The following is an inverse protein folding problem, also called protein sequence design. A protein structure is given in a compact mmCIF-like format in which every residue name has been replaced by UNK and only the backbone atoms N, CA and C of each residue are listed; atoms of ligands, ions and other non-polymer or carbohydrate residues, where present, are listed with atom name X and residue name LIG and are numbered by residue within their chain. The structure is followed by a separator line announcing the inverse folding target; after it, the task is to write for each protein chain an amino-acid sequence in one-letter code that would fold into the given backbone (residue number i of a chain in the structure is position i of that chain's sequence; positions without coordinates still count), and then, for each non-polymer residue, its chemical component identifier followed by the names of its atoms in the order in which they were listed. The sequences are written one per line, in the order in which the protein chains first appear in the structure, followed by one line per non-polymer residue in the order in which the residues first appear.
data_IF_142562765508
#
_entry.id   IF_142562765508
#
_cell.length_a   1.000
_cell.length_b   1.000
_cell.length_c   1.000
_cell.angle_alpha   90.00
_cell.angle_beta   90.00
_cell.angle_gamma   90.00
#
_symmetry.space_group_name_H-M   'P 1'
#
loop_
_entity.id
_entity.type
_entity.pdbx_description
1 polymer ?
#
# COMPACT_ATOMS: atom_id res chain seq x y z
N UNK A 1 15.03 -5.71 23.13
CA UNK A 1 14.02 -7.63 22.82
C UNK A 1 14.04 -7.09 21.18
N UNK A 2 13.60 -8.06 20.07
CA UNK A 2 13.42 -7.95 18.91
C UNK A 2 11.74 -8.54 19.05
N UNK A 3 10.56 -7.98 18.48
CA UNK A 3 9.61 -8.62 18.77
C UNK A 3 9.01 -9.19 17.13
N UNK A 4 9.07 -10.71 16.99
CA UNK A 4 9.16 -11.12 16.36
C UNK A 4 7.18 -11.25 15.35
N UNK A 5 7.45 -10.60 14.39
CA UNK A 5 6.16 -10.37 13.44
C UNK A 5 5.69 -11.78 12.83
N UNK A 6 4.24 -12.04 13.13
CA UNK A 6 3.85 -12.88 12.49
C UNK A 6 3.78 -12.81 11.21
N UNK A 7 3.55 -12.03 10.49
CA UNK A 7 3.83 -11.18 8.68
C UNK A 7 4.89 -10.53 8.74
N UNK A 8 5.24 -11.37 7.50
CA UNK A 8 6.56 -10.45 6.66
C UNK A 8 5.96 -9.93 6.11
N UNK A 9 6.72 -8.29 5.95
CA UNK A 9 6.10 -6.96 5.23
C UNK A 9 6.81 -7.29 3.50
N UNK A 10 5.93 -6.95 2.70
CA UNK A 10 6.61 -6.99 1.59
C UNK A 10 6.03 -6.05 0.37
N UNK A 11 6.71 -6.00 -0.58
CA UNK A 11 5.81 -4.49 -1.42
C UNK A 11 6.64 -4.90 -2.81
N UNK A 12 5.41 -5.18 -3.93
CA UNK A 12 5.96 -5.36 -5.42
C UNK A 12 6.27 -4.27 -5.86
N UNK A 13 7.35 -4.62 -6.73
CA UNK A 13 7.88 -3.35 -7.45
C UNK A 13 6.85 -2.19 -7.79
N UNK A 14 5.60 -2.59 -8.38
CA UNK A 14 4.31 -1.48 -8.86
C UNK A 14 4.57 -0.52 -7.32
N UNK A 15 4.67 -1.00 -6.50
CA UNK A 15 4.35 0.04 -4.84
C UNK A 15 5.22 0.69 -4.77
N UNK A 16 6.48 0.04 -5.09
CA UNK A 16 7.75 0.95 -3.95
C UNK A 16 8.04 2.22 -5.57
N UNK A 17 7.88 1.72 -7.10
CA UNK A 17 7.55 2.64 -7.44
C UNK A 17 7.08 4.17 -7.56
N UNK A 18 5.45 3.83 -7.02
CA UNK A 18 4.45 4.55 -6.50
C UNK A 18 5.14 5.48 -5.22
N UNK A 19 5.80 4.71 -4.39
CA UNK A 19 5.92 5.41 -3.04
C UNK A 19 6.96 6.35 -3.10
N UNK A 20 7.84 6.08 -4.46
CA UNK A 20 9.59 6.72 -4.87
C UNK A 20 8.87 7.86 -5.65
N UNK A 21 7.58 7.96 -6.57
CA UNK A 21 6.98 8.78 -7.31
C UNK A 21 6.25 9.99 -6.57
N UNK A 22 5.91 9.37 -5.16
CA UNK A 22 4.94 10.06 -4.58
C UNK A 22 5.94 11.08 -3.59
N UNK A 23 7.42 10.56 -3.19
CA UNK A 23 8.58 11.05 -2.34
C UNK A 23 8.89 12.09 -3.20
N UNK A 24 9.62 12.01 -4.42
CA UNK A 24 9.76 12.63 -5.52
C UNK A 24 9.13 13.96 -5.96
N UNK A 25 7.79 14.01 -5.92
CA UNK A 25 7.25 15.02 -6.42
C UNK A 25 7.24 15.86 -5.69
N UNK A 26 7.01 15.19 -3.54
CA UNK A 26 6.95 17.08 -2.69
C UNK A 26 8.92 17.61 -3.03
N UNK A 27 9.66 16.59 -3.37
CA UNK A 27 11.15 16.96 -3.82
C UNK A 27 11.09 18.21 -4.82
N UNK A 28 10.34 18.09 -6.21
CA UNK A 28 10.45 18.35 -7.08
C UNK A 28 9.55 19.81 -6.93
N UNK A 29 8.57 19.94 -5.78
CA UNK A 29 7.80 21.18 -5.50
C UNK A 29 8.61 22.01 -4.50
N UNK A 30 9.69 21.30 -4.36
CA UNK A 30 10.56 22.15 -3.15
C UNK A 30 10.62 21.47 -1.90
N UNK A 31 9.38 21.13 -1.71
CA UNK A 31 8.95 20.40 -0.42
C UNK A 31 9.60 19.54 -0.08
N UNK A 32 11.23 19.37 0.70
CA UNK A 32 12.12 18.41 1.14
C UNK A 32 11.11 18.02 2.72
N UNK A 33 10.76 18.69 3.62
CA UNK A 33 9.52 18.80 4.81
C UNK A 33 8.72 17.25 4.14
N UNK A 34 7.83 17.93 3.39
CA UNK A 34 6.64 17.20 2.64
C UNK A 34 7.60 15.33 2.21
N UNK A 35 8.16 15.69 1.53
CA UNK A 35 9.02 14.57 0.99
C UNK A 35 9.25 13.75 2.31
N UNK A 36 9.73 13.76 3.62
CA UNK A 36 10.44 13.34 4.61
C UNK A 36 9.22 12.60 5.54
N UNK A 37 7.80 13.92 5.40
CA UNK A 37 6.52 13.82 6.31
C UNK A 37 5.58 12.77 5.62
N UNK A 38 5.85 12.64 4.23
CA UNK A 38 5.04 11.42 3.35
C UNK A 38 5.47 10.14 3.84
N UNK A 39 6.93 10.09 3.56
CA UNK A 39 7.69 9.18 2.99
C UNK A 39 7.45 7.94 4.73
N UNK A 40 7.58 8.85 5.73
CA UNK A 40 7.44 8.35 6.94
C UNK A 40 6.26 7.68 7.43
N UNK A 41 4.92 8.45 7.03
CA UNK A 41 3.57 8.34 7.92
C UNK A 41 3.28 7.20 6.67
N UNK A 42 3.70 7.17 4.97
CA UNK A 42 3.52 5.52 4.39
C UNK A 42 4.62 4.07 5.54
N UNK A 43 5.70 4.65 5.60
CA UNK A 43 6.51 3.26 6.10
C UNK A 43 5.80 3.00 7.84
N UNK A 44 5.15 4.07 8.61
CA UNK A 44 4.08 3.55 9.95
C UNK A 44 2.94 2.96 9.70
N UNK A 45 2.58 3.42 8.84
CA UNK A 45 1.15 2.49 7.93
C UNK A 45 1.26 1.56 7.47
N UNK A 46 2.01 1.11 6.54
CA UNK A 46 2.83 -0.10 6.28
C UNK A 46 3.03 -1.06 7.86
N UNK A 47 3.83 -0.66 8.37
CA UNK A 47 4.36 -1.15 9.64
C UNK A 47 3.10 -1.69 11.02
N UNK A 48 1.97 -0.61 11.36
CA UNK A 48 1.03 -1.01 11.90
C UNK A 48 0.13 -1.80 11.19
N UNK A 49 -0.13 -2.41 9.59
CA UNK A 49 -0.85 -3.19 8.56
C UNK A 49 0.21 -4.52 9.30
N UNK A 50 1.42 -4.32 9.41
CA UNK A 50 2.00 -5.58 9.58
C UNK A 50 1.66 -6.11 11.02
N UNK A 51 1.02 -5.13 11.94
CA UNK A 51 1.10 -5.85 13.44
C UNK A 51 -0.33 -6.00 13.45
N UNK A 52 -1.26 -5.47 12.59
CA UNK A 52 -2.49 -5.86 12.98
C UNK A 52 -3.47 -5.60 11.22
N UNK A 53 -2.90 -6.77 10.42
CA UNK A 53 -3.36 -7.04 8.89
C UNK A 53 -4.38 -6.63 8.66
N UNK A 54 -5.74 -7.14 9.22
CA UNK A 54 -7.10 -7.13 9.02
C UNK A 54 -7.41 -5.48 9.45
N UNK A 55 -6.74 -4.52 9.73
CA UNK A 55 -7.08 -3.33 10.08
C UNK A 55 -7.35 -2.48 9.27
N UNK A 56 -6.81 -2.60 7.83
CA UNK A 56 -7.38 -1.58 7.08
C UNK A 56 -9.03 -2.19 6.17
N UNK A 57 -9.17 -1.48 5.63
CA UNK A 57 -10.81 -1.42 5.19
C UNK A 57 -10.82 -2.19 3.52
N UNK A 58 -11.75 -2.92 3.65
CA UNK A 58 -11.83 -3.67 2.09
C UNK A 58 -12.04 -2.77 1.17
N UNK A 59 -11.43 -2.71 -0.08
CA UNK A 59 -11.50 -1.57 -1.43
C UNK A 59 -13.14 -1.78 -1.23
N UNK A 60 -13.95 -0.43 -1.74
CA UNK A 60 -15.35 -0.65 -1.81
C UNK A 60 -15.24 -1.08 -3.46
N UNK A 61 -14.48 -1.24 -4.64
CA UNK A 61 -14.94 -2.58 -5.57
C UNK A 61 -14.87 -3.67 -4.67
N UNK A 62 -16.53 -4.50 -5.56
CA UNK A 62 -16.92 -5.64 -5.09
C UNK A 62 -15.90 -6.73 -5.00
N UNK A 63 -15.39 -6.62 -6.60
CA UNK A 63 -14.65 -7.49 -7.41
C UNK A 63 -13.57 -7.52 -6.58
N UNK A 64 -12.95 -6.53 -6.04
CA UNK A 64 -11.14 -6.48 -5.39
C UNK A 64 -11.69 -6.63 -4.07
N UNK A 65 -12.64 -6.47 -3.42
CA UNK A 65 -12.69 -6.80 -2.16
C UNK A 65 -13.04 -8.30 -1.91
N UNK A 66 -13.95 -9.24 -3.05
CA UNK A 66 -14.11 -10.29 -3.01
C UNK A 66 -12.26 -11.34 -3.17
N UNK A 67 -11.43 -10.43 -4.08
CA UNK A 67 -10.35 -10.74 -4.27
C UNK A 67 -9.58 -10.46 -2.68
N UNK A 68 -9.88 -10.33 -2.17
CA UNK A 68 -9.09 -10.08 -0.68
C UNK A 68 -8.25 -8.81 -0.45
N UNK A 69 -8.37 -7.53 -1.33
CA UNK A 69 -7.40 -6.46 -1.93
C UNK A 69 -7.97 -5.62 -0.35
N UNK A 70 -7.34 -4.98 0.42
CA UNK A 70 -7.54 -3.76 1.53
C UNK A 70 -6.61 -2.93 1.28
N UNK A 71 -7.16 -1.78 1.81
CA UNK A 71 -6.66 -0.19 1.54
C UNK A 71 -6.21 0.32 3.08
N UNK A 72 -5.19 0.97 3.49
CA UNK A 72 -4.55 1.77 4.47
C UNK A 72 -4.84 3.22 3.39
N UNK A 73 -5.36 4.40 4.53
CA UNK A 73 -5.25 5.57 3.95
C UNK A 73 -4.23 6.32 4.73
N UNK A 74 -3.42 6.94 3.74
CA UNK A 74 -2.21 7.17 3.87
C UNK A 74 -2.61 9.82 3.54
N UNK A 75 -3.10 10.11 4.10
CA UNK A 75 -3.36 11.44 3.61
C UNK A 75 -4.18 11.34 2.30
N UNK A 76 -4.29 11.39 1.10
CA UNK A 76 -4.65 11.38 0.01
C UNK A 76 -4.19 10.04 -1.15
N UNK A 77 -3.87 9.19 0.04
CA UNK A 77 -3.11 8.09 -1.12
C UNK A 77 -3.77 6.99 -0.27
N UNK A 78 -4.16 6.19 -1.37
CA UNK A 78 -4.75 4.79 -0.60
C UNK A 78 -3.31 3.42 -0.79
N UNK A 79 -3.17 2.68 0.07
CA UNK A 79 -2.46 2.25 0.12
C UNK A 79 -3.02 0.45 0.04
N UNK A 80 -2.73 0.09 -1.18
CA UNK A 80 -3.77 -1.05 -1.61
C UNK A 80 -2.81 -2.67 -1.00
N UNK A 81 -3.32 -3.49 -0.31
CA UNK A 81 -2.66 -4.79 0.18
C UNK A 81 -3.30 -5.82 0.39
N UNK A 82 -2.93 -7.01 0.30
CA UNK A 82 -3.37 -8.25 0.62
C UNK A 82 -2.97 -9.09 1.81
N UNK A 83 -3.57 -10.16 2.34
CA UNK A 83 -2.80 -10.64 3.36
C UNK A 83 -2.87 -12.14 2.98
N UNK A 84 -1.61 -12.17 2.60
CA UNK A 84 -1.70 -13.90 2.56
C UNK A 84 -1.41 -14.76 3.69
N UNK A 85 -2.51 -14.99 4.06
CA UNK A 85 -2.64 -16.34 5.44
C UNK A 85 -1.63 -17.55 5.49
N UNK A 86 -1.95 -18.29 4.08
CA UNK A 86 -1.11 -19.77 3.96
C UNK A 86 0.81 -18.78 4.29
N UNK A 87 0.92 -18.20 3.57
CA UNK A 87 2.71 -17.71 3.33
C UNK A 87 2.89 -16.85 4.72
N UNK A 88 1.58 -16.11 5.58
CA UNK A 88 2.29 -15.29 6.61
C UNK A 88 2.51 -14.31 5.88
N UNK A 89 2.45 -13.70 4.80
CA UNK A 89 2.79 -12.33 4.28
C UNK A 89 1.83 -11.14 4.26
N UNK A 90 1.78 -9.88 4.41
CA UNK A 90 1.46 -8.79 4.17
C UNK A 90 2.14 -8.31 2.42
N UNK A 91 1.52 -7.91 1.21
CA UNK A 91 1.83 -7.60 -0.15
C UNK A 91 1.23 -6.29 -0.19
N UNK A 92 2.32 -5.36 -0.39
CA UNK A 92 1.10 -4.00 -0.88
C UNK A 92 1.85 -4.07 -2.16
N UNK A 93 0.60 -3.82 -2.92
CA UNK A 93 0.67 -3.65 -4.55
C UNK A 93 0.59 -2.58 -5.69
N UNK A 94 -0.29 -1.45 -4.59
CA UNK A 94 -0.09 0.00 -5.27
C UNK A 94 -0.01 0.67 -3.63
N UNK A 95 0.02 1.92 -4.58
CA UNK A 95 0.45 3.43 -3.45
C UNK A 95 -0.53 4.61 -4.95
N UNK A 96 -1.66 4.45 -4.66
CA UNK A 96 -2.42 5.66 -5.48
C UNK A 96 -3.11 6.15 -4.93
N UNK A 97 -3.03 7.78 -5.50
CA UNK A 97 -3.73 8.76 -5.30
C UNK A 97 -5.70 8.48 -5.02
N UNK A 98 -6.16 9.12 -3.97
CA UNK A 98 -7.36 8.70 -4.13
C UNK A 98 -8.42 8.54 -5.62
N UNK A 99 -8.01 10.10 -6.14
CA UNK A 99 -8.57 10.71 -7.21
C UNK A 99 -8.27 9.45 -8.65
N UNK A 100 -7.21 8.21 -8.64
CA UNK A 100 -7.33 7.50 -9.65
C UNK A 100 -8.53 6.64 -9.60
N UNK A 101 -8.45 6.21 -10.78
CA UNK A 101 -9.63 4.69 -11.26
C UNK A 101 -8.87 3.43 -10.65
N UNK A 102 -8.57 3.57 -9.69
CA UNK A 102 -7.96 2.36 -8.60
C UNK A 102 -8.63 0.67 -9.54
N UNK A 103 -10.00 1.39 -9.15
CA UNK A 103 -10.37 -0.77 -9.93
C UNK A 103 -9.62 -1.16 -11.28
N UNK A 104 -9.72 -0.21 -12.51
CA UNK A 104 -9.14 -0.52 -13.60
C UNK A 104 -7.67 -0.90 -13.22
N UNK A 105 -6.50 -0.04 -12.55
CA UNK A 105 -5.36 0.03 -12.49
C UNK A 105 -4.61 -1.44 -11.57
N UNK A 106 -6.08 -1.89 -10.79
CA UNK A 106 -5.75 -3.09 -9.63
C UNK A 106 -5.73 -4.28 -10.60
N UNK A 107 -6.66 -4.11 -11.75
CA UNK A 107 -7.67 -5.11 -12.39
C UNK A 107 -6.56 -5.72 -13.05
N UNK A 108 -5.71 -4.64 -14.02
CA UNK A 108 -4.36 -4.68 -15.01
C UNK A 108 -3.04 -5.56 -14.22
N UNK A 109 -3.02 -5.05 -13.06
CA UNK A 109 -2.04 -5.40 -12.07
C UNK A 109 -2.18 -7.04 -11.79
N UNK A 110 -3.55 -7.66 -11.53
CA UNK A 110 -3.54 -8.82 -11.06
C UNK A 110 -3.81 -9.74 -12.24
N UNK A 111 -4.19 -9.33 -13.17
CA UNK A 111 -4.06 -10.10 -14.61
C UNK A 111 -3.00 -10.10 -15.24
N UNK A 112 -1.80 -9.06 -14.44
CA UNK A 112 -0.93 -9.29 -15.37
C UNK A 112 0.38 -10.22 -14.50
N UNK A 113 -0.44 -10.50 -13.35
CA UNK A 113 0.72 -11.72 -12.33
C UNK A 113 0.29 -12.80 -12.46
N UNK A 114 -0.96 -13.02 -13.18
CA UNK A 114 -1.54 -14.27 -13.67
C UNK A 114 -0.66 -15.07 -14.54
#
# INVERSE_FOLDING_TARGET
MEIPYEYELSFLSTALNDMTEIVSSYVMLGSRQGAVRIKNKMTKAAEQIQLFPYSGVKLPDSKLAKLGFRMVIVEKYLMIYKVLEVEKKIVFYRVLDGKRDYPTLMTRLYNDEL
#
